data_IF_152542188554
#
_entry.id   IF_152542188554
#
_cell.length_a   1.000
_cell.length_b   1.000
_cell.length_c   1.000
_cell.angle_alpha   90.00
_cell.angle_beta   90.00
_cell.angle_gamma   90.00
#
_symmetry.space_group_name_H-M   'P 1'
#
loop_
_entity.id
_entity.type
_entity.pdbx_description
1 polymer ?
#
# COMPACT_ATOMS: atom_id res chain seq x y z
N UNK A 1 18.55 -20.53 -9.35
CA UNK A 1 17.74 -21.23 -8.26
C UNK A 1 18.36 -22.87 -8.77
N UNK A 2 19.32 -23.27 -8.64
CA UNK A 2 19.85 -24.60 -8.94
C UNK A 2 21.19 -24.94 -8.62
N UNK A 3 22.07 -25.16 -7.37
CA UNK A 3 23.15 -25.63 -7.54
C UNK A 3 23.27 -26.55 -5.85
N UNK A 4 22.37 -26.95 -5.38
CA UNK A 4 22.63 -27.89 -4.36
C UNK A 4 21.51 -28.64 -4.17
N UNK A 5 21.89 -30.17 -4.37
CA UNK A 5 20.76 -31.09 -4.69
C UNK A 5 19.32 -31.23 -3.80
N UNK A 6 17.76 -31.76 -4.07
CA UNK A 6 16.90 -32.29 -3.63
C UNK A 6 15.80 -31.93 -2.66
N UNK A 7 16.13 -30.36 -2.38
CA UNK A 7 15.18 -29.64 -1.84
C UNK A 7 14.06 -28.82 -2.79
N UNK A 8 13.50 -29.17 -3.57
CA UNK A 8 12.75 -28.52 -4.24
C UNK A 8 11.72 -27.50 -3.00
N UNK A 9 11.78 -26.12 -3.58
CA UNK A 9 10.33 -25.44 -2.32
C UNK A 9 9.04 -25.85 -2.74
N UNK A 10 8.03 -26.34 -1.78
CA UNK A 10 6.53 -26.63 -1.52
C UNK A 10 6.20 -25.50 -2.57
N UNK A 11 5.55 -25.75 -3.67
CA UNK A 11 4.80 -24.88 -4.12
C UNK A 11 3.18 -24.81 -3.59
N UNK A 12 2.74 -23.81 -3.12
CA UNK A 12 1.03 -24.32 -2.78
C UNK A 12 0.41 -22.91 -3.83
N UNK A 13 -1.33 -23.35 -3.61
CA UNK A 13 -1.99 -22.93 -4.66
C UNK A 13 -3.06 -22.67 -3.25
N UNK A 14 -3.06 -21.29 -3.27
CA UNK A 14 -4.45 -20.55 -1.98
C UNK A 14 -5.71 -20.73 -3.34
N UNK A 15 -7.03 -21.77 -2.78
CA UNK A 15 -8.22 -21.77 -3.43
C UNK A 15 -9.08 -21.80 -2.49
N UNK A 16 -10.41 -21.59 -2.94
CA UNK A 16 -11.67 -21.28 -1.99
C UNK A 16 -12.76 -22.66 -2.41
N UNK A 17 -12.84 -23.64 -1.70
CA UNK A 17 -13.47 -24.92 -1.32
C UNK A 17 -14.84 -24.60 -1.05
N UNK A 18 -15.48 -25.22 -1.97
CA UNK A 18 -17.04 -24.53 -2.21
C UNK A 18 -18.16 -25.43 -1.25
N UNK A 19 -17.19 -26.78 -1.06
CA UNK A 19 -18.13 -28.00 0.44
C UNK A 19 -18.05 -27.31 1.35
N UNK A 20 -16.91 -26.61 1.87
CA UNK A 20 -16.38 -26.31 3.12
C UNK A 20 -16.97 -25.06 3.74
N UNK A 21 -17.07 -24.17 2.00
CA UNK A 21 -17.35 -22.53 2.06
C UNK A 21 -16.09 -22.14 2.67
N UNK A 22 -14.96 -22.30 2.34
CA UNK A 22 -13.86 -21.73 3.04
C UNK A 22 -12.56 -21.40 2.53
N UNK A 23 -11.89 -20.68 2.33
CA UNK A 23 -10.34 -20.75 1.71
C UNK A 23 -9.29 -21.35 2.15
N UNK A 24 -8.54 -22.18 1.41
CA UNK A 24 -7.64 -23.37 2.07
C UNK A 24 -6.71 -23.44 1.00
N UNK A 25 -5.47 -23.91 1.32
CA UNK A 25 -4.46 -24.12 0.49
C UNK A 25 -3.71 -25.37 0.44
N UNK A 26 -3.76 -25.49 -1.07
CA UNK A 26 -3.25 -26.72 -1.86
C UNK A 26 -1.82 -26.86 -1.74
N UNK A 27 -1.20 -27.43 -0.71
CA UNK A 27 0.32 -27.54 -1.01
C UNK A 27 0.58 -28.85 -2.03
N UNK A 28 1.48 -28.56 -2.99
CA UNK A 28 1.28 -29.03 -3.95
C UNK A 28 3.08 -29.69 -4.09
N UNK A 29 3.40 -31.11 -4.78
CA UNK A 29 4.47 -32.01 -5.17
C UNK A 29 5.18 -31.65 -6.33
N UNK A 30 5.93 -31.47 -6.44
CA UNK A 30 6.37 -32.28 -7.77
C UNK A 30 8.22 -32.48 -7.89
N UNK A 31 8.61 -33.48 -8.10
CA UNK A 31 9.98 -33.73 -8.87
C UNK A 31 10.70 -33.06 -10.39
N UNK A 32 9.14 -33.01 -11.32
CA UNK A 32 9.12 -33.31 -12.75
C UNK A 32 8.96 -31.22 -12.79
N UNK A 33 9.61 -30.48 -13.63
CA UNK A 33 9.59 -28.99 -13.73
C UNK A 33 8.80 -28.65 -14.72
N UNK A 34 8.24 -29.96 -15.80
CA UNK A 34 7.48 -29.09 -17.17
C UNK A 34 6.34 -29.45 -16.65
N UNK A 35 5.49 -30.45 -16.19
CA UNK A 35 4.62 -31.09 -16.70
C UNK A 35 3.52 -31.62 -15.80
N UNK A 36 3.53 -31.81 -14.28
CA UNK A 36 2.09 -32.02 -13.12
C UNK A 36 2.63 -31.32 -12.10
N UNK A 37 2.08 -31.19 -11.40
CA UNK A 37 1.80 -30.70 -9.84
C UNK A 37 1.22 -32.22 -9.29
N UNK A 38 1.41 -32.77 -8.08
CA UNK A 38 0.43 -33.48 -7.43
C UNK A 38 -0.21 -33.13 -6.24
N UNK A 39 -1.10 -32.81 -5.58
CA UNK A 39 -1.37 -32.57 -4.49
C UNK A 39 -1.47 -33.28 -3.06
N UNK A 40 -0.46 -33.21 -2.50
CA UNK A 40 0.36 -33.48 -1.38
C UNK A 40 -1.02 -33.70 -0.12
N UNK A 41 -0.84 -31.85 0.44
CA UNK A 41 -2.53 -31.92 1.69
C UNK A 41 -3.25 -30.42 1.28
N UNK A 42 -4.23 -30.36 1.66
CA UNK A 42 -4.79 -29.36 2.01
C UNK A 42 -4.56 -28.53 3.48
N UNK A 43 -4.45 -27.22 3.60
CA UNK A 43 -4.28 -27.11 4.64
C UNK A 43 -5.23 -25.65 4.81
N UNK A 44 -6.21 -25.55 6.11
CA UNK A 44 -6.09 -23.59 6.57
C UNK A 44 -5.13 -22.81 6.48
N UNK A 45 -6.05 -21.95 6.16
CA UNK A 45 -4.77 -20.92 5.77
C UNK A 45 -4.38 -20.12 7.11
N UNK A 46 -5.00 -21.04 8.16
CA UNK A 46 -4.22 -20.39 9.68
C UNK A 46 -2.92 -21.43 9.83
N UNK A 47 -2.87 -22.46 9.03
CA UNK A 47 -2.00 -23.29 9.49
C UNK A 47 -0.94 -22.83 8.62
N UNK A 48 -0.96 -21.71 7.59
CA UNK A 48 0.48 -20.76 7.06
C UNK A 48 1.34 -20.31 8.32
N UNK A 49 2.68 -20.45 8.01
CA UNK A 49 3.44 -19.83 9.00
C UNK A 49 4.02 -18.80 8.00
N UNK A 50 3.67 -17.62 7.91
CA UNK A 50 3.97 -16.03 7.19
C UNK A 50 5.54 -15.86 7.38
N UNK A 51 5.88 -15.63 6.46
CA UNK A 51 7.58 -15.23 6.56
C UNK A 51 7.46 -14.04 7.37
N UNK A 52 6.67 -13.29 6.86
CA UNK A 52 6.55 -11.95 7.75
C UNK A 52 5.31 -11.38 8.08
N UNK A 53 5.00 -10.90 9.37
CA UNK A 53 3.86 -10.64 10.06
C UNK A 53 4.07 -9.68 10.96
N UNK A 54 3.33 -8.41 10.44
CA UNK A 54 3.14 -7.09 11.47
C UNK A 54 1.59 -6.82 12.10
N UNK A 55 0.33 -7.75 11.96
CA UNK A 55 -0.48 -7.43 12.42
C UNK A 55 -0.33 -7.94 13.73
N UNK A 56 0.17 -9.14 14.37
CA UNK A 56 0.53 -9.74 15.71
C UNK A 56 1.33 -8.57 16.32
N UNK A 57 2.97 -7.83 15.97
CA UNK A 57 3.04 -6.84 16.74
C UNK A 57 1.84 -6.14 16.47
N UNK A 58 0.89 -5.71 15.35
CA UNK A 58 0.29 -4.19 15.68
C UNK A 58 -0.91 -4.55 16.56
N UNK A 59 -1.03 -5.40 16.63
CA UNK A 59 -2.54 -6.09 17.78
C UNK A 59 -2.08 -5.89 19.21
N UNK A 60 -0.39 -5.79 19.36
CA UNK A 60 0.17 -5.86 21.25
C UNK A 60 0.45 -4.54 21.24
N UNK A 61 0.41 -3.77 20.03
CA UNK A 61 1.00 -2.01 20.24
C UNK A 61 -0.19 -1.33 21.21
N UNK A 62 0.49 -0.64 22.25
CA UNK A 62 -0.57 0.35 22.64
C UNK A 62 -1.14 1.06 21.60
N UNK A 63 -2.44 1.57 21.72
CA UNK A 63 -3.42 2.55 20.63
C UNK A 63 -2.30 3.70 20.76
N UNK A 64 -1.63 4.37 22.17
CA UNK A 64 -1.35 5.73 22.66
C UNK A 64 0.29 5.64 21.49
N UNK A 65 0.56 4.57 21.51
CA UNK A 65 2.07 4.71 21.13
C UNK A 65 1.80 4.99 18.83
N UNK A 66 1.13 4.67 18.58
CA UNK A 66 1.08 4.22 17.22
C UNK A 66 0.90 5.76 16.46
N UNK A 67 1.77 5.93 15.86
CA UNK A 67 2.09 7.53 14.98
C UNK A 67 0.91 7.41 13.90
N UNK A 68 -0.05 7.60 14.01
CA UNK A 68 -1.02 7.94 13.31
C UNK A 68 -1.19 9.25 12.51
N UNK A 69 -1.33 9.82 11.06
CA UNK A 69 -1.43 11.00 10.53
C UNK A 69 -2.49 11.12 9.49
N UNK A 70 -3.08 12.44 9.59
CA UNK A 70 -4.04 12.24 8.32
C UNK A 70 -4.55 14.02 7.65
N UNK A 71 -4.33 13.84 6.46
CA UNK A 71 -4.49 14.53 5.79
C UNK A 71 -5.69 15.84 6.21
N UNK A 72 -4.82 16.67 6.94
CA UNK A 72 -5.71 17.94 7.36
C UNK A 72 -5.15 19.25 6.29
N UNK A 73 -6.21 19.09 5.36
CA UNK A 73 -6.64 20.61 4.48
C UNK A 73 -4.72 20.86 3.47
N UNK A 74 -4.09 19.53 3.25
CA UNK A 74 -2.65 19.53 2.64
C UNK A 74 -1.83 19.22 3.79
N UNK A 75 -1.82 19.42 4.97
CA UNK A 75 -0.82 19.12 6.26
C UNK A 75 -1.18 17.25 6.77
N UNK A 76 0.14 17.08 7.26
CA UNK A 76 -0.13 15.87 8.27
C UNK A 76 0.13 16.42 9.27
N UNK A 77 -1.55 16.17 10.01
CA UNK A 77 -1.66 16.03 11.19
C UNK A 77 -1.33 14.85 11.96
N UNK A 78 -1.39 14.58 13.49
CA UNK A 78 -1.54 13.43 14.22
C UNK A 78 -3.27 13.16 14.03
N UNK A 79 -3.42 11.77 14.52
CA UNK A 79 -4.66 11.42 14.39
C UNK A 79 -5.20 11.45 15.69
N UNK A 80 -5.16 12.18 16.66
CA UNK A 80 -5.23 12.13 18.20
C UNK A 80 -6.86 12.82 18.50
N UNK A 81 -7.54 12.70 19.48
CA UNK A 81 -8.70 13.17 20.36
C UNK A 81 -8.84 14.83 20.48
N UNK A 82 -7.31 15.03 20.42
CA UNK A 82 -7.60 16.64 19.93
C UNK A 82 -8.34 17.29 19.31
N UNK A 83 -8.47 16.20 17.64
CA UNK A 83 -9.00 16.69 16.85
C UNK A 83 -10.51 16.28 16.33
N UNK A 84 -10.71 16.09 17.58
CA UNK A 84 -12.58 16.27 17.62
C UNK A 84 -13.11 16.63 17.12
N UNK A 85 -12.71 18.27 16.94
CA UNK A 85 -13.86 19.14 16.64
C UNK A 85 -14.21 19.28 14.87
N UNK A 86 -13.02 19.02 14.32
CA UNK A 86 -12.72 18.88 13.16
C UNK A 86 -13.30 18.45 12.34
N UNK A 87 -12.84 16.86 13.09
CA UNK A 87 -13.20 15.52 12.39
C UNK A 87 -14.77 15.36 12.67
N UNK A 88 -15.35 15.40 13.79
CA UNK A 88 -16.88 15.82 14.08
C UNK A 88 -17.94 16.31 12.93
N UNK A 89 -17.31 17.08 12.31
CA UNK A 89 -18.07 17.51 10.73
C UNK A 89 -18.00 16.55 10.14
N UNK A 90 -16.96 15.98 9.53
CA UNK A 90 -16.28 15.16 8.89
C UNK A 90 -16.90 14.22 8.97
N UNK A 91 -17.23 13.24 10.08
CA UNK A 91 -18.26 12.03 10.17
C UNK A 91 -19.92 12.49 9.87
N UNK A 92 -20.13 13.85 10.31
CA UNK A 92 -21.73 14.37 10.59
C UNK A 92 -21.92 14.20 8.88
N UNK A 93 -21.15 14.67 8.13
CA UNK A 93 -21.37 14.62 6.88
C UNK A 93 -21.77 12.88 6.14
N UNK A 94 -21.48 11.95 6.69
CA UNK A 94 -21.84 10.59 6.29
C UNK A 94 -22.71 9.77 7.03
N UNK A 95 -22.64 10.35 8.53
CA UNK A 95 -23.62 9.62 9.59
C UNK A 95 -23.73 11.12 10.80
N UNK A 96 -24.98 11.34 10.41
CA UNK A 96 -26.00 12.60 10.91
C UNK A 96 -26.01 12.82 12.33
N UNK A 97 -25.51 11.25 12.80
CA UNK A 97 -26.11 10.59 14.31
C UNK A 97 -24.83 11.09 15.32
N UNK A 98 -23.82 11.37 14.37
CA UNK A 98 -22.48 12.08 14.95
C UNK A 98 -22.53 13.64 15.14
N UNK A 99 -23.27 14.04 16.43
CA UNK A 99 -23.08 15.09 16.42
C UNK A 99 -22.93 16.00 17.47
N UNK A 100 -21.78 15.77 18.55
CA UNK A 100 -21.03 15.86 19.44
C UNK A 100 -19.74 15.16 19.41
N UNK A 101 -18.54 16.51 20.14
CA UNK A 101 -17.05 16.24 20.14
C UNK A 101 -17.00 14.74 20.70
N UNK A 102 -17.71 14.34 21.33
CA UNK A 102 -17.02 13.26 22.56
C UNK A 102 -17.62 12.01 21.95
N UNK A 103 -18.42 12.00 21.03
CA UNK A 103 -19.12 11.24 19.86
C UNK A 103 -17.37 10.86 18.79
N UNK A 104 -17.07 12.21 18.36
CA UNK A 104 -16.08 12.23 17.54
C UNK A 104 -14.84 11.57 18.52
N UNK A 105 -14.52 11.72 19.58
CA UNK A 105 -13.31 11.35 20.99
C UNK A 105 -13.61 9.93 20.79
N UNK A 106 -14.53 9.26 21.02
CA UNK A 106 -15.06 7.78 20.69
C UNK A 106 -14.69 6.98 19.22
N UNK A 107 -14.98 7.81 17.93
CA UNK A 107 -14.31 7.20 16.99
C UNK A 107 -13.09 6.89 16.52
N UNK A 108 -12.43 8.32 17.27
CA UNK A 108 -11.03 8.46 17.07
C UNK A 108 -10.10 7.24 17.68
N UNK A 109 -10.73 7.32 19.29
CA UNK A 109 -10.05 6.32 20.16
C UNK A 109 -10.20 4.69 19.52
N UNK A 110 -11.63 4.41 18.81
CA UNK A 110 -11.65 2.99 18.24
C UNK A 110 -11.12 3.00 17.03
N UNK A 111 -11.13 3.74 16.61
CA UNK A 111 -10.12 3.93 15.10
C UNK A 111 -8.18 3.69 15.34
N UNK A 112 -8.13 4.00 16.10
CA UNK A 112 -6.55 3.91 16.79
C UNK A 112 -6.66 2.73 17.49
N UNK A 113 -7.27 1.73 17.61
CA UNK A 113 -7.04 0.47 18.05
C UNK A 113 -7.79 0.53 19.93
N UNK A 114 -7.93 1.53 20.20
CA UNK A 114 -8.81 1.78 21.66
C UNK A 114 -9.70 0.62 22.25
N UNK A 115 -9.75 -0.26 22.73
CA UNK A 115 -10.80 -0.92 23.01
C UNK A 115 -12.39 0.24 24.13
N UNK A 116 -12.84 0.42 23.44
CA UNK A 116 -14.27 1.44 24.08
C UNK A 116 -15.35 0.71 24.24
N UNK A 117 -14.98 -0.65 24.60
CA UNK A 117 -16.71 -1.09 24.67
C UNK A 117 -16.89 -0.79 26.19
N UNK A 118 -15.66 -1.08 27.02
CA UNK A 118 -15.69 -0.72 28.73
C UNK A 118 -15.89 0.89 29.06
N UNK A 119 -16.48 1.68 28.09
CA UNK A 119 -16.40 3.00 28.31
C UNK A 119 -17.93 2.95 28.11
N UNK A 120 -18.37 3.66 29.33
CA UNK A 120 -20.08 3.61 29.08
C UNK A 120 -20.34 4.93 28.38
N UNK A 121 -19.50 6.09 28.20
CA UNK A 121 -19.31 7.22 27.64
C UNK A 121 -19.43 7.04 25.73
N UNK A 122 -18.95 6.24 25.53
CA UNK A 122 -18.17 5.40 24.24
C UNK A 122 -19.57 3.94 23.92
N UNK A 123 -19.68 3.14 24.50
CA UNK A 123 -20.20 1.46 24.49
C UNK A 123 -21.80 1.67 23.66
N UNK A 124 -22.64 2.83 23.78
CA UNK A 124 -23.72 2.82 23.51
C UNK A 124 -23.88 2.98 22.18
N UNK A 125 -23.17 3.51 21.72
CA UNK A 125 -22.78 4.48 20.02
C UNK A 125 -22.44 3.60 18.82
N UNK A 126 -23.31 3.57 18.07
CA UNK A 126 -23.80 2.42 16.86
C UNK A 126 -22.59 2.01 16.27
N UNK A 127 -21.72 3.38 16.05
CA UNK A 127 -20.49 3.83 15.18
C UNK A 127 -19.29 2.83 15.91
N UNK A 128 -19.62 2.52 17.08
CA UNK A 128 -17.79 1.81 17.83
C UNK A 128 -18.99 -0.09 18.34
N UNK A 129 -19.49 -0.42 18.00
CA UNK A 129 -20.15 -1.82 18.21
C UNK A 129 -19.36 -3.19 17.61
N UNK A 130 -18.66 -2.89 16.26
CA UNK A 130 -17.97 -3.74 15.88
C UNK A 130 -16.51 -4.20 16.81
N UNK A 131 -16.95 -5.57 17.33
CA UNK A 131 -15.57 -5.89 18.17
C UNK A 131 -14.86 -6.58 17.37
N UNK A 132 -13.80 -6.01 17.68
CA UNK A 132 -12.51 -6.18 17.26
C UNK A 132 -11.03 -7.23 18.13
N UNK A 133 -11.76 -7.39 18.86
CA UNK A 133 -11.39 -8.07 20.37
C UNK A 133 -10.91 -9.83 19.90
N UNK A 134 -9.74 -10.00 20.67
CA UNK A 134 -9.29 -11.79 20.82
C UNK A 134 -8.86 -11.70 22.16
N UNK A 135 -9.67 -12.89 22.83
CA UNK A 135 -8.95 -13.57 24.13
C UNK A 135 -7.58 -13.58 23.89
N UNK A 136 -6.83 -14.08 25.15
CA UNK A 136 -5.33 -14.28 24.95
C UNK A 136 -5.05 -15.54 24.87
N UNK A 137 -6.04 -16.89 24.42
CA UNK A 137 -5.94 -18.11 23.65
C UNK A 137 -6.09 -17.82 22.19
N UNK A 138 -7.23 -17.23 22.16
CA UNK A 138 -7.56 -16.99 20.31
C UNK A 138 -6.51 -16.11 19.67
N UNK A 139 -5.98 -15.57 20.64
CA UNK A 139 -4.74 -14.26 19.84
C UNK A 139 -3.97 -14.91 20.03
N UNK A 140 -3.28 -15.73 21.24
CA UNK A 140 -2.15 -17.11 21.16
C UNK A 140 -2.25 -18.35 19.98
N UNK A 141 -3.46 -18.66 19.35
CA UNK A 141 -3.08 -19.44 18.43
C UNK A 141 -3.28 -18.83 17.06
N UNK A 142 -3.54 -17.89 16.45
CA UNK A 142 -3.42 -16.79 15.36
C UNK A 142 -1.84 -16.53 15.76
N UNK A 143 -1.07 -15.91 16.72
CA UNK A 143 -0.16 -15.06 16.65
C UNK A 143 1.10 -15.94 17.74
N UNK A 144 1.35 -17.23 17.19
CA UNK A 144 2.35 -18.33 18.15
C UNK A 144 3.38 -17.64 18.57
N UNK A 145 3.61 -16.71 18.33
CA UNK A 145 5.24 -16.08 18.74
C UNK A 145 5.35 -14.80 19.38
N UNK A 146 3.80 -14.47 19.23
CA UNK A 146 3.53 -13.38 20.40
C UNK A 146 3.00 -13.63 21.48
N UNK A 147 2.38 -13.12 22.59
CA UNK A 147 1.81 -13.33 24.20
C UNK A 147 1.28 -11.97 24.57
N UNK A 148 0.25 -12.13 24.82
CA UNK A 148 -0.94 -11.19 25.31
C UNK A 148 -1.39 -11.53 27.03
N UNK A 149 -1.11 -10.61 27.68
CA UNK A 149 -1.66 -10.76 29.04
C UNK A 149 -3.06 -10.80 29.80
N UNK A 150 -3.60 -10.02 28.47
CA UNK A 150 -5.14 -9.64 28.74
C UNK A 150 -6.03 -9.97 26.83
N UNK A 151 -7.09 -9.89 26.83
CA UNK A 151 -7.56 -9.10 25.89
C UNK A 151 -6.72 -8.45 24.73
N UNK A 152 -6.75 -8.19 23.25
CA UNK A 152 -5.97 -7.75 22.43
C UNK A 152 -7.40 -7.23 21.25
N UNK A 153 -7.03 -5.57 21.40
CA UNK A 153 -7.53 -5.61 20.22
C UNK A 153 -6.80 -5.62 18.47
N UNK A 154 -7.64 -5.92 17.45
CA UNK A 154 -6.85 -6.42 16.00
C UNK A 154 -7.07 -4.88 15.53
N UNK A 155 -5.96 -4.21 15.10
CA UNK A 155 -5.71 -3.13 14.93
C UNK A 155 -5.86 -2.79 13.32
N UNK A 156 -4.81 -3.59 12.62
CA UNK A 156 -4.85 -3.55 11.24
C UNK A 156 -6.41 -4.11 10.47
N UNK A 157 -6.20 -3.00 9.54
CA UNK A 157 -7.77 -2.93 8.55
C UNK A 157 -7.53 -4.43 7.58
N UNK A 158 -8.25 -4.93 7.11
CA UNK A 158 -8.78 -6.31 6.37
C UNK A 158 -8.08 -5.68 5.25
N UNK A 159 -7.12 -6.34 4.46
CA UNK A 159 -6.16 -6.48 3.34
C UNK A 159 -7.18 -6.69 2.16
N UNK A 160 -8.00 -6.31 0.98
CA UNK A 160 -8.70 -7.25 0.13
C UNK A 160 -7.71 -7.24 -1.17
N UNK A 161 -7.85 -5.76 -2.10
CA UNK A 161 -7.18 -5.82 -3.31
C UNK A 161 -5.65 -5.05 -3.06
N UNK A 162 -5.62 -4.21 -2.07
CA UNK A 162 -3.98 -3.80 -1.89
C UNK A 162 -3.25 -4.65 -2.03
N UNK A 163 -2.25 -4.23 -3.04
CA UNK A 163 -0.57 -4.99 -2.57
C UNK A 163 0.28 -3.98 -2.29
N UNK A 164 1.29 -4.97 -1.21
CA UNK A 164 2.16 -4.21 -1.03
C UNK A 164 3.49 -3.30 -1.59
N UNK A 165 3.64 -2.40 -1.63
CA UNK A 165 5.00 -1.48 -1.99
C UNK A 165 6.33 -1.79 -1.00
N UNK A 166 7.30 -2.47 -1.48
CA UNK A 166 8.45 -2.35 -0.79
C UNK A 166 9.51 -1.08 -1.11
N UNK A 167 10.33 -0.54 -0.10
CA UNK A 167 11.32 0.29 -0.17
C UNK A 167 12.80 -0.54 0.84
N UNK A 168 13.95 -0.25 0.12
CA UNK A 168 15.46 -0.86 0.36
C UNK A 168 16.28 0.01 0.30
N UNK A 169 17.85 -0.14 0.34
CA UNK A 169 18.58 0.30 -0.10
C UNK A 169 19.12 0.11 -1.73
N UNK A 170 17.88 -0.63 -2.36
CA UNK A 170 18.58 -1.00 -3.55
C UNK A 170 17.13 0.30 -4.41
N UNK A 171 17.75 0.78 -6.02
CA UNK A 171 17.64 1.34 -6.90
C UNK A 171 15.55 1.23 -6.77
N UNK A 172 15.00 2.19 -6.91
CA UNK A 172 13.81 2.11 -7.27
C UNK A 172 13.31 1.82 -9.02
N UNK A 173 14.33 2.51 -9.63
CA UNK A 173 14.39 2.40 -10.87
C UNK A 173 15.36 2.43 -11.23
N UNK A 174 15.70 2.05 -12.86
CA UNK A 174 16.84 1.94 -13.02
C UNK A 174 17.83 2.81 -14.60
N UNK A 175 17.26 4.57 -14.15
CA UNK A 175 17.53 5.52 -15.22
C UNK A 175 18.89 5.57 -15.23
N UNK A 176 20.09 5.05 -14.25
CA UNK A 176 21.56 5.10 -14.69
C UNK A 176 21.74 4.30 -15.76
N UNK A 177 21.49 2.90 -15.95
CA UNK A 177 21.42 1.91 -16.59
C UNK A 177 20.30 2.26 -18.11
N UNK A 178 19.12 2.96 -18.23
CA UNK A 178 18.18 2.99 -19.55
C UNK A 178 19.21 4.18 -20.29
N UNK A 179 19.26 4.83 -19.53
CA UNK A 179 19.46 6.41 -19.84
C UNK A 179 20.50 6.95 -19.36
N UNK A 180 21.64 6.50 -18.79
CA UNK A 180 23.12 6.59 -18.43
C UNK A 180 22.81 8.09 -17.62
N UNK A 181 21.94 7.95 -16.90
CA UNK A 181 21.61 9.35 -15.78
C UNK A 181 22.41 9.36 -14.61
N UNK A 182 23.96 10.11 -15.07
CA UNK A 182 24.78 10.04 -13.58
C UNK A 182 24.07 11.05 -12.30
N UNK A 183 23.35 11.57 -12.56
CA UNK A 183 22.74 11.95 -11.28
C UNK A 183 22.05 11.48 -10.17
N UNK A 184 21.12 10.44 -11.35
CA UNK A 184 20.59 9.23 -10.53
C UNK A 184 21.33 8.36 -9.62
N UNK A 185 22.47 8.15 -10.53
CA UNK A 185 24.15 7.05 -10.52
C UNK A 185 24.22 7.95 -9.25
N UNK A 186 24.57 9.13 -8.66
CA UNK A 186 25.03 9.57 -7.59
C UNK A 186 24.12 9.68 -6.66
N UNK A 187 22.45 9.99 -6.79
CA UNK A 187 21.72 9.98 -5.62
C UNK A 187 21.65 8.41 -4.89
N UNK A 188 21.61 7.50 -5.63
CA UNK A 188 21.34 5.84 -5.32
C UNK A 188 22.75 5.32 -4.37
N UNK A 189 23.65 6.41 -5.11
CA UNK A 189 25.34 5.88 -4.56
C UNK A 189 25.38 6.76 -2.72
N UNK A 190 24.58 7.68 -2.64
CA UNK A 190 24.56 8.60 -1.42
C UNK A 190 24.44 6.93 -0.06
N UNK A 191 25.13 7.19 1.05
CA UNK A 191 25.08 6.58 2.08
C UNK A 191 23.63 6.87 2.49
N UNK A 192 23.21 8.01 2.24
CA UNK A 192 21.69 7.99 3.51
C UNK A 192 20.93 7.28 2.27
N UNK A 193 21.04 6.88 1.23
CA UNK A 193 20.05 5.69 0.01
C UNK A 193 20.28 4.02 0.43
N UNK A 194 21.79 3.91 0.33
CA UNK A 194 22.35 2.57 0.29
C UNK A 194 22.12 2.36 1.65
N UNK A 195 22.02 2.72 2.98
CA UNK A 195 21.71 1.98 4.19
C UNK A 195 20.36 2.57 4.49
N UNK A 196 19.08 3.09 4.02
CA UNK A 196 17.93 2.87 4.06
C UNK A 196 17.60 1.82 4.77
N UNK A 197 16.40 1.28 5.97
CA UNK A 197 16.23 0.76 6.37
C UNK A 197 14.75 0.33 4.95
N UNK A 198 14.30 -1.13 5.17
CA UNK A 198 13.44 -1.68 4.62
C UNK A 198 12.42 -1.76 5.23
N UNK A 199 11.71 -0.93 4.09
CA UNK A 199 9.56 -0.64 4.95
C UNK A 199 9.10 -1.44 3.72
N UNK A 200 7.98 -1.79 4.23
CA UNK A 200 6.63 -2.12 3.71
C UNK A 200 5.19 -1.57 3.94
N UNK A 201 4.93 -0.86 2.76
CA UNK A 201 3.81 -0.04 2.34
C UNK A 201 2.34 -0.86 2.18
N UNK A 202 1.25 -0.66 2.96
CA UNK A 202 0.27 -1.52 2.43
C UNK A 202 -1.08 -0.72 2.98
N UNK A 203 -1.82 -0.54 1.91
CA UNK A 203 -3.17 0.05 2.18
C UNK A 203 -4.24 -0.75 2.69
N UNK A 204 -4.67 -0.42 4.01
CA UNK A 204 -5.65 -1.04 4.48
C UNK A 204 -7.12 -0.68 4.87
N UNK A 205 -8.53 -1.26 5.02
CA UNK A 205 -9.58 -0.93 5.10
C UNK A 205 -10.44 -0.29 6.34
N UNK A 206 -9.22 -0.04 6.94
CA UNK A 206 -9.11 1.12 8.41
C UNK A 206 -8.89 2.50 7.85
N UNK A 207 -8.85 2.40 6.45
CA UNK A 207 -8.20 3.53 5.95
C UNK A 207 -7.35 4.11 5.73
N UNK A 208 -6.15 2.90 6.40
CA UNK A 208 -4.71 3.73 6.29
C UNK A 208 -3.77 2.93 5.32
N UNK A 209 -3.08 3.92 5.09
CA UNK A 209 -1.76 3.25 4.65
C UNK A 209 -1.03 3.05 5.53
N UNK A 210 0.01 2.32 6.07
CA UNK A 210 0.45 1.73 7.24
C UNK A 210 2.18 1.60 6.61
N UNK A 211 3.05 1.95 6.98
CA UNK A 211 4.63 1.51 6.86
C UNK A 211 4.92 0.66 7.49
N UNK A 212 5.17 -0.04 7.62
CA UNK A 212 5.66 -1.99 8.72
C UNK A 212 7.57 -1.47 8.28
N UNK A 213 8.19 -1.79 9.22
CA UNK A 213 10.05 -2.12 9.21
C UNK A 213 9.80 -3.70 8.66
N UNK A 214 10.63 -3.86 7.53
CA UNK A 214 10.51 -5.35 7.09
C UNK A 214 11.97 -5.27 7.71
N UNK A 215 12.82 -4.46 7.78
CA UNK A 215 14.45 -4.60 8.51
C UNK A 215 15.15 -4.54 7.80
N UNK A 216 17.11 -4.66 7.48
CA UNK A 216 17.88 -4.88 6.85
C UNK A 216 18.27 -6.26 6.19
N UNK A 217 18.14 -6.36 5.16
CA UNK A 217 18.49 -7.57 4.51
C UNK A 217 19.98 -7.68 4.33
N UNK A 218 20.66 -8.70 4.97
CA UNK A 218 22.16 -8.53 4.79
C UNK A 218 22.50 -9.84 4.18
N UNK A 219 23.55 -10.09 4.17
CA UNK A 219 24.09 -11.60 3.70
C UNK A 219 24.33 -12.19 4.98
N UNK A 220 23.81 -13.60 5.17
CA UNK A 220 24.07 -14.27 6.25
C UNK A 220 24.89 -15.26 5.63
N UNK A 221 26.07 -15.07 7.19
CA UNK A 221 27.18 -15.83 7.12
C UNK A 221 27.58 -16.70 7.78
N UNK A 222 27.68 -18.23 7.48
CA UNK A 222 27.99 -19.39 8.65
C UNK A 222 29.55 -19.98 8.56
N UNK A 223 29.98 -20.20 9.35
CA UNK A 223 31.48 -21.03 9.70
C UNK A 223 31.73 -22.07 8.54
N UNK A 224 32.70 -22.05 7.75
CA UNK A 224 32.97 -23.20 6.86
C UNK A 224 32.95 -24.91 7.58
N UNK A 225 33.28 -24.63 8.84
CA UNK A 225 33.31 -26.07 9.51
C UNK A 225 32.10 -26.18 10.10
N UNK A 226 30.87 -25.53 10.27
CA UNK A 226 29.75 -25.78 10.81
C UNK A 226 29.00 -24.37 10.64
N UNK A 227 27.99 -24.61 9.23
CA UNK A 227 26.95 -23.93 8.98
C UNK A 227 25.70 -23.95 9.63
N UNK A 228 25.74 -24.28 10.98
CA UNK A 228 24.87 -24.28 12.58
C UNK A 228 25.11 -22.92 12.89
N UNK A 229 26.57 -22.98 12.80
CA UNK A 229 27.33 -21.44 13.25
C UNK A 229 27.22 -19.81 12.55
N UNK A 230 26.81 -18.66 13.26
CA UNK A 230 26.61 -17.67 12.20
C UNK A 230 27.91 -17.01 12.56
N UNK A 231 28.73 -16.06 11.82
CA UNK A 231 29.61 -15.52 12.09
C UNK A 231 29.52 -13.98 11.48
N UNK A 232 30.51 -13.39 11.64
CA UNK A 232 30.66 -12.04 10.91
C UNK A 232 32.35 -11.69 10.44
N UNK A 233 33.36 -12.49 10.83
CA UNK A 233 34.27 -12.55 10.54
C UNK A 233 35.00 -13.64 10.80
N UNK A 234 36.45 -14.20 10.44
CA UNK A 234 36.17 -15.64 10.41
C UNK A 234 37.32 -15.94 11.60
N UNK A 235 37.88 -14.72 12.71
CA UNK A 235 37.89 -14.97 13.78
C UNK A 235 36.67 -15.79 14.68
N UNK A 236 35.25 -15.90 14.54
CA UNK A 236 34.13 -16.43 14.87
C UNK A 236 34.18 -17.92 14.70
N UNK A 237 35.07 -18.27 13.57
CA UNK A 237 34.67 -19.55 13.57
C UNK A 237 36.22 -20.43 14.00
N UNK A 238 36.12 -20.83 14.86
CA UNK A 238 37.06 -21.58 15.47
C UNK A 238 37.86 -23.32 14.56
N UNK A 239 38.80 -22.80 13.72
CA UNK A 239 39.82 -23.93 12.81
C UNK A 239 38.63 -23.57 11.21
N UNK A 240 38.03 -22.92 11.38
CA UNK A 240 36.99 -22.50 9.86
C UNK A 240 37.58 -20.86 9.51
N UNK A 241 36.68 -20.42 8.18
CA UNK A 241 36.88 -19.29 7.86
C UNK A 241 34.94 -19.03 7.86
N UNK A 242 34.56 -17.30 8.04
CA UNK A 242 33.45 -17.15 7.37
C UNK A 242 33.05 -16.59 5.90
N UNK A 243 32.02 -17.98 5.77
CA UNK A 243 31.48 -17.69 4.66
C UNK A 243 30.12 -17.18 4.49
N UNK A 244 29.20 -16.86 3.06
CA UNK A 244 27.58 -17.14 2.63
C UNK A 244 27.40 -18.54 2.98
N UNK A 245 26.37 -18.31 3.54
CA UNK A 245 25.41 -19.40 3.92
C UNK A 245 24.79 -20.32 2.79
N UNK A 246 25.09 -21.16 2.17
CA UNK A 246 25.30 -21.97 0.81
C UNK A 246 23.44 -22.27 0.82
N UNK A 247 22.84 -22.62 2.32
CA UNK A 247 20.90 -22.42 2.08
C UNK A 247 20.56 -21.51 2.12
N UNK A 248 20.73 -20.79 3.08
CA UNK A 248 19.95 -19.46 3.54
C UNK A 248 20.68 -18.24 3.06
N UNK A 249 20.71 -17.63 1.93
CA UNK A 249 22.20 -16.66 1.81
C UNK A 249 21.84 -15.40 2.23
N UNK A 250 20.80 -14.84 2.64
CA UNK A 250 20.26 -13.50 3.80
C UNK A 250 19.21 -14.25 4.77
N UNK A 251 19.76 -13.07 5.66
CA UNK A 251 18.95 -12.89 6.68
C UNK A 251 18.23 -11.16 6.42
N UNK A 252 16.72 -11.07 7.38
CA UNK A 252 16.23 -10.06 7.71
C UNK A 252 17.27 -9.88 9.22
N UNK A 253 17.87 -8.33 9.35
CA UNK A 253 18.57 -7.95 10.47
C UNK A 253 17.66 -6.91 10.51
N UNK A 254 17.51 -6.59 12.09
CA UNK A 254 17.45 -4.89 12.82
C UNK A 254 18.11 -4.86 14.10
N UNK A 255 19.53 -4.39 13.97
CA UNK A 255 20.20 -4.28 15.20
C UNK A 255 19.99 -2.67 15.47
N UNK A 256 20.15 -2.16 16.80
CA UNK A 256 20.26 -3.04 18.05
C UNK A 256 18.52 -3.38 19.10
N UNK A 257 17.78 -3.13 18.09
CA UNK A 257 16.22 -3.49 18.34
C UNK A 257 15.50 -4.60 17.21
N UNK A 258 15.33 -5.46 17.72
CA UNK A 258 13.77 -6.40 17.02
C UNK A 258 12.56 -5.37 16.74
N UNK A 259 12.77 -4.68 15.99
CA UNK A 259 11.85 -3.87 15.14
C UNK A 259 11.38 -4.20 14.24
N UNK A 260 11.35 -5.81 13.55
CA UNK A 260 10.62 -6.51 12.35
C UNK A 260 9.62 -6.48 12.61
N UNK A 261 8.54 -5.86 11.43
CA UNK A 261 7.19 -5.73 11.79
C UNK A 261 6.51 -4.89 12.37
N UNK A 262 7.26 -3.15 13.10
CA UNK A 262 6.98 -2.54 13.41
C UNK A 262 6.04 -1.68 12.48
N UNK A 263 5.02 -1.15 13.27
CA UNK A 263 4.28 0.07 12.56
C UNK A 263 4.81 1.41 12.90
N UNK A 264 5.94 1.56 12.09
CA UNK A 264 6.35 3.29 11.95
C UNK A 264 5.64 4.19 12.21
N UNK A 265 4.63 4.23 11.15
CA UNK A 265 3.27 5.51 10.97
C UNK A 265 2.33 4.64 9.95
N UNK A 266 1.12 4.95 10.47
CA UNK A 266 0.26 5.28 9.11
C UNK A 266 -0.10 6.25 8.91
N UNK A 267 -0.65 6.66 7.97
CA UNK A 267 -1.75 7.56 6.67
C UNK A 267 -2.75 7.57 6.36
N UNK A 268 -3.87 8.31 6.61
CA UNK A 268 -5.49 8.63 6.64
C UNK A 268 -5.31 9.48 5.31
N UNK A 269 -5.79 8.69 4.18
CA UNK A 269 -6.59 10.27 3.34
C UNK A 269 -7.40 11.02 3.60
N UNK A 270 -7.50 12.22 3.26
CA UNK A 270 -8.41 13.20 3.97
C UNK A 270 -9.88 12.48 3.37
N UNK A 271 -10.11 12.04 2.38
CA UNK A 271 -11.03 11.71 1.56
C UNK A 271 -11.29 10.06 2.16
N UNK A 272 -10.19 9.65 2.49
CA UNK A 272 -11.07 8.17 3.70
C UNK A 272 -11.84 8.39 4.67
N UNK A 273 -11.99 9.58 5.30
CA UNK A 273 -12.09 10.06 6.77
C UNK A 273 -14.05 9.99 6.99
N UNK A 274 -14.37 10.22 6.31
CA UNK A 274 -15.73 10.01 6.17
C UNK A 274 -16.73 8.75 6.51
N UNK A 275 -16.05 7.95 5.75
CA UNK A 275 -15.95 7.01 5.64
C UNK A 275 -15.88 5.19 6.63
N UNK A 276 -14.77 6.13 7.39
CA UNK A 276 -14.74 5.29 8.80
C UNK A 276 -15.22 5.18 9.79
N UNK A 277 -16.50 5.97 10.19
CA UNK A 277 -17.42 5.79 11.03
C UNK A 277 -18.14 4.72 10.53
N UNK A 278 -18.44 4.23 9.44
CA UNK A 278 -19.40 3.12 9.37
C UNK A 278 -18.30 1.73 9.77
N UNK A 279 -17.05 1.91 10.16
CA UNK A 279 -16.34 0.59 10.30
C UNK A 279 -16.26 -0.20 11.55
N UNK A 280 -17.10 0.87 12.88
CA UNK A 280 -17.61 0.76 14.38
C UNK A 280 -18.69 0.37 13.78
N UNK A 281 -19.62 0.25 12.99
CA UNK A 281 -20.77 -0.34 12.53
C UNK A 281 -21.40 -1.93 13.22
N UNK A 282 -22.08 -2.13 14.12
CA UNK A 282 -22.60 -3.40 14.48
C UNK A 282 -22.69 -4.50 12.79
N UNK A 283 -23.72 -3.78 12.45
CA UNK A 283 -24.21 -4.52 11.26
C UNK A 283 -23.09 -4.16 9.77
N UNK A 284 -21.69 -3.82 10.11
CA UNK A 284 -20.87 -3.58 9.41
C UNK A 284 -20.59 -4.57 7.94
N UNK A 285 -21.05 -4.09 6.69
CA UNK A 285 -20.39 -4.57 5.49
C UNK A 285 -19.30 -4.12 4.77
N UNK A 286 -18.27 -4.49 4.56
CA UNK A 286 -17.35 -4.24 3.82
C UNK A 286 -17.65 -2.95 3.08
N UNK A 287 -16.98 -1.95 3.45
CA UNK A 287 -16.87 -1.24 2.56
C UNK A 287 -15.09 -0.77 2.82
N UNK A 288 -14.63 -0.71 1.50
CA UNK A 288 -13.72 -0.39 0.94
C UNK A 288 -13.05 0.76 0.84
N UNK A 289 -12.20 1.02 1.32
CA UNK A 289 -11.75 2.55 1.86
C UNK A 289 -10.01 3.02 0.87
N UNK A 290 -9.25 2.51 1.93
CA UNK A 290 -7.44 2.39 1.13
C UNK A 290 -7.81 1.27 0.11
N UNK A 291 -8.01 0.77 -0.41
CA UNK A 291 -7.87 -0.52 -1.10
C UNK A 291 -7.44 -1.19 -2.79
N UNK A 292 -6.13 -0.28 -2.60
CA UNK A 292 -5.26 -0.94 -4.06
C UNK A 292 -3.53 -1.17 -3.72
N UNK A 293 -3.42 -1.12 -5.29
CA UNK A 293 -1.82 -1.23 -5.14
C UNK A 293 -1.16 0.38 -5.08
N UNK A 294 -0.23 0.22 -4.38
CA UNK A 294 0.95 1.02 -4.42
C UNK A 294 2.05 1.45 -5.36
N UNK A 295 2.10 2.47 -5.82
CA UNK A 295 3.48 2.61 -6.51
C UNK A 295 4.38 3.59 -5.47
N UNK A 296 5.69 3.25 -5.61
CA UNK A 296 7.13 3.85 -5.05
C UNK A 296 8.13 3.80 -5.77
N UNK A 297 8.25 5.06 -6.25
CA UNK A 297 9.52 5.87 -7.65
C UNK A 297 10.57 6.93 -7.29
N UNK A 298 11.49 6.56 -7.96
CA UNK A 298 12.30 7.88 -7.91
C UNK A 298 11.56 8.98 -8.86
N UNK A 299 12.07 10.32 -8.57
CA UNK A 299 11.95 11.02 -9.49
C UNK A 299 12.18 12.43 -9.48
N UNK A 300 12.77 13.43 -10.20
CA UNK A 300 13.51 14.40 -10.04
C UNK A 300 12.58 15.67 -10.20
N UNK A 301 11.54 16.05 -8.62
CA UNK A 301 10.76 16.54 -8.91
C UNK A 301 11.53 17.66 -7.69
N UNK A 302 12.15 18.27 -7.06
CA UNK A 302 12.76 18.97 -6.03
C UNK A 302 13.07 20.11 -6.93
N UNK A 303 13.10 20.80 -7.58
CA UNK A 303 12.98 22.17 -8.13
C UNK A 303 12.22 22.43 -9.36
N UNK A 304 12.32 23.16 -10.19
CA UNK A 304 11.98 23.43 -11.24
C UNK A 304 11.93 22.53 -12.32
N UNK A 305 11.24 22.49 -13.51
CA UNK A 305 11.02 21.29 -14.33
C UNK A 305 12.50 21.94 -15.46
N UNK A 306 13.21 22.72 -15.45
CA UNK A 306 13.63 23.25 -16.54
C UNK A 306 15.24 23.34 -15.40
N UNK A 307 15.57 23.54 -14.45
CA UNK A 307 16.55 22.98 -13.76
C UNK A 307 17.12 22.48 -13.79
N UNK A 308 18.92 22.06 -13.98
CA UNK A 308 19.98 21.36 -14.05
C UNK A 308 19.40 20.01 -13.41
N UNK A 309 19.32 18.93 -13.97
CA UNK A 309 19.15 17.84 -12.88
C UNK A 309 20.03 17.38 -11.99
N UNK A 310 20.39 17.77 -10.78
CA UNK A 310 21.06 17.24 -9.78
C UNK A 310 21.07 16.09 -8.83
N UNK A 311 21.84 15.48 -8.34
CA UNK A 311 21.53 14.70 -7.67
C UNK A 311 20.67 14.91 -6.40
N UNK A 312 20.79 16.28 -5.72
CA UNK A 312 19.26 16.58 -5.00
C UNK A 312 18.06 16.85 -5.29
N UNK A 313 17.66 16.75 -6.67
CA UNK A 313 16.64 17.18 -7.46
C UNK A 313 15.60 16.01 -7.12
N UNK A 314 16.56 14.57 -7.05
CA UNK A 314 15.86 13.24 -6.94
C UNK A 314 14.83 13.05 -5.34
N UNK A 315 13.68 12.49 -5.26
CA UNK A 315 13.22 12.26 -4.43
C UNK A 315 12.10 10.58 -4.42
N UNK A 316 12.26 9.78 -3.50
CA UNK A 316 11.56 8.91 -3.75
C UNK A 316 10.04 9.29 -2.77
N UNK A 317 9.01 8.65 -3.91
CA UNK A 317 7.64 9.17 -3.77
C UNK A 317 6.88 8.27 -3.93
N UNK A 318 5.59 8.06 -2.72
CA UNK A 318 4.30 6.74 -2.88
C UNK A 318 3.74 7.25 -3.56
N UNK A 319 2.83 6.71 -4.25
CA UNK A 319 1.34 7.00 -4.33
C UNK A 319 0.46 6.24 -4.50
N UNK A 320 -0.70 6.40 -3.63
CA UNK A 320 -1.78 5.58 -2.99
C UNK A 320 -3.11 6.18 -3.74
N UNK A 321 -4.06 5.42 -3.86
CA UNK A 321 -5.35 5.54 -4.33
C UNK A 321 -6.05 5.18 -3.45
N UNK A 322 -7.51 4.87 -3.60
CA UNK A 322 -8.60 4.85 -2.68
C UNK A 322 -9.53 3.28 -3.26
N UNK A 323 -8.53 3.20 -4.89
CA UNK A 323 -9.29 2.10 -5.61
C UNK A 323 -10.66 2.03 -5.63
N UNK A 324 -11.25 0.92 -4.90
CA UNK A 324 -12.95 0.67 -4.83
C UNK A 324 -13.56 1.52 -3.32
N UNK A 325 -12.70 2.60 -2.82
CA UNK A 325 -12.61 3.23 -2.24
C UNK A 325 -13.48 4.40 -2.48
N UNK A 326 -13.88 5.02 -1.71
CA UNK A 326 -14.59 6.68 -1.69
C UNK A 326 -15.39 7.34 -2.92
N UNK A 327 -16.72 6.35 -2.83
CA UNK A 327 -17.94 6.25 -3.64
C UNK A 327 -18.17 7.76 -3.04
N UNK A 328 -18.78 8.77 -4.18
CA UNK A 328 -19.35 10.16 -3.72
C UNK A 328 -20.27 10.21 -2.76
N UNK A 329 -19.63 10.98 -1.89
CA UNK A 329 -20.39 11.56 -0.72
C UNK A 329 -20.64 13.20 -0.65
N UNK A 330 -20.47 14.54 -1.36
CA UNK A 330 -20.17 15.23 -1.98
C UNK A 330 -18.99 15.75 -2.12
N UNK A 331 -18.86 16.28 -0.86
CA UNK A 331 -17.60 16.78 -0.52
C UNK A 331 -15.81 16.14 -0.57
N UNK A 332 -17.09 14.66 -0.47
CA UNK A 332 -15.51 13.90 -0.39
C UNK A 332 -15.85 12.66 -1.75
N UNK A 333 -14.71 12.20 -2.10
CA UNK A 333 -14.64 10.79 -3.23
C UNK A 333 -13.54 10.73 -3.62
N UNK A 334 -13.08 8.97 -3.85
CA UNK A 334 -12.20 8.47 -4.30
C UNK A 334 -11.23 9.40 -5.06
N UNK A 335 -9.81 9.32 -3.96
CA UNK A 335 -8.50 10.29 -3.87
C UNK A 335 -7.00 9.52 -4.22
N UNK A 336 -6.51 10.45 -4.90
CA UNK A 336 -4.96 10.36 -5.30
C UNK A 336 -3.98 10.91 -4.08
N UNK A 337 -3.45 9.92 -3.66
CA UNK A 337 -2.36 10.78 -2.82
C UNK A 337 -0.92 10.49 -3.58
N UNK A 338 -0.03 11.53 -2.77
CA UNK A 338 1.40 11.57 -3.24
C UNK A 338 2.55 11.86 -1.69
N UNK A 339 3.34 11.17 -1.00
CA UNK A 339 3.87 11.05 -0.35
C UNK A 339 5.23 11.05 -0.67
N UNK A 340 5.87 11.96 -0.44
CA UNK A 340 7.43 12.39 -0.81
C UNK A 340 8.03 11.41 0.70
N UNK A 341 8.91 10.88 0.91
CA UNK A 341 9.52 9.86 1.68
C UNK A 341 10.97 10.17 1.36
N UNK A 342 11.53 10.85 1.23
CA UNK A 342 12.89 10.87 0.97
C UNK A 342 13.81 11.06 2.06
N UNK A 343 12.89 12.25 2.78
CA UNK A 343 13.57 12.90 4.14
C UNK A 343 13.48 11.62 5.57
N UNK A 344 12.27 11.21 5.16
CA UNK A 344 12.35 10.52 6.27
C UNK A 344 12.82 8.68 6.66
N UNK A 345 13.28 8.28 4.90
CA UNK A 345 13.63 6.87 4.44
C UNK A 345 15.12 7.38 5.07
N UNK A 346 15.82 8.75 4.50
CA UNK A 346 17.08 9.27 5.27
C UNK A 346 17.28 9.62 6.55
N UNK A 347 16.32 9.30 6.99
CA UNK A 347 16.45 9.55 8.82
C UNK A 347 16.87 11.08 9.04
N UNK A 348 16.18 12.16 8.29
CA UNK A 348 16.48 13.81 8.24
C UNK A 348 15.16 13.82 8.38
N UNK A 349 13.91 13.69 8.79
CA UNK A 349 12.73 13.77 9.48
C UNK A 349 12.21 12.34 10.07
N UNK A 350 11.64 12.87 10.72
CA UNK A 350 10.71 11.75 11.75
C UNK A 350 9.35 11.07 10.62
N UNK A 351 8.57 11.93 10.19
CA UNK A 351 7.58 11.21 9.37
C UNK A 351 7.68 11.69 7.68
N UNK A 352 7.29 11.21 7.11
CA UNK A 352 7.29 11.54 5.46
C UNK A 352 6.43 12.71 5.11
N UNK A 353 6.75 13.47 4.10
CA UNK A 353 5.90 14.63 4.03
C UNK A 353 4.85 14.44 2.90
N UNK A 354 3.17 15.20 2.87
CA UNK A 354 2.62 14.94 1.80
C UNK A 354 2.80 16.02 0.70
N UNK A 355 2.67 15.63 0.00
CA UNK A 355 3.02 16.53 -1.46
C UNK A 355 1.22 16.92 -1.86
N UNK A 356 0.77 16.31 -1.88
CA UNK A 356 -0.89 16.61 -2.56
C UNK A 356 -1.78 15.17 -1.82
N UNK A 357 -2.96 15.71 -1.81
CA UNK A 357 -4.21 14.57 -2.25
C UNK A 357 -4.98 15.48 -3.30
N UNK A 358 -5.81 14.44 -4.40
CA UNK A 358 -6.43 15.26 -4.99
C UNK A 358 -7.67 13.81 -5.29
N UNK A 359 -8.94 14.41 -5.57
CA UNK A 359 -10.04 13.58 -5.83
C UNK A 359 -9.90 13.95 -7.34
N UNK A 360 -10.66 13.22 -8.11
CA UNK A 360 -10.93 12.83 -9.74
C UNK A 360 -11.89 14.10 -9.60
N UNK A 361 -11.59 15.26 -10.92
CA UNK A 361 -12.86 15.65 -11.21
C UNK A 361 -14.32 15.52 -11.60
N UNK A 362 -14.45 14.23 -12.25
CA UNK A 362 -15.79 13.49 -12.18
C UNK A 362 -15.65 12.54 -10.86
N UNK A 363 -15.10 12.15 -10.25
CA UNK A 363 -15.62 12.02 -8.56
C UNK A 363 -15.75 10.56 -8.74
N UNK A 364 -15.67 9.75 -9.60
CA UNK A 364 -15.42 8.35 -10.45
C UNK A 364 -14.51 7.60 -9.04
N UNK A 365 -14.49 6.34 -8.94
CA UNK A 365 -13.36 5.44 -8.11
C UNK A 365 -12.30 5.41 -8.59
N UNK A 366 -11.08 5.55 -8.44
CA UNK A 366 -9.86 5.66 -8.39
C UNK A 366 -9.00 3.99 -8.92
N UNK A 367 -9.86 3.79 -9.66
CA UNK A 367 -9.83 1.56 -9.94
C UNK A 367 -8.86 1.70 -11.10
N UNK A 368 -8.49 2.90 -12.24
CA UNK A 368 -7.29 2.92 -12.87
C UNK A 368 -5.86 2.97 -11.95
N UNK A 369 -5.30 2.11 -12.70
CA UNK A 369 -3.57 2.11 -11.74
C UNK A 369 -2.89 3.11 -12.18
N UNK A 370 -2.34 4.67 -11.37
CA UNK A 370 -1.90 5.66 -11.79
C UNK A 370 -0.33 5.21 -12.85
N UNK A 371 -0.56 6.00 -13.90
CA UNK A 371 0.79 5.98 -15.20
C UNK A 371 1.85 7.04 -14.68
N UNK A 372 3.09 7.02 -14.58
CA UNK A 372 4.03 8.16 -14.14
C UNK A 372 4.67 8.19 -15.67
N UNK A 373 4.75 9.56 -16.29
CA UNK A 373 5.31 10.23 -17.64
C UNK A 373 6.38 11.03 -17.21
N UNK A 374 6.99 11.37 -17.52
CA UNK A 374 8.31 12.39 -17.78
C UNK A 374 8.39 12.19 -19.54
N UNK A 375 8.18 13.99 -19.21
CA UNK A 375 8.68 14.38 -20.35
C UNK A 375 9.67 15.83 -20.15
N UNK A 376 9.77 16.56 -21.36
CA UNK A 376 10.80 17.65 -21.40
C UNK A 376 12.53 17.33 -21.67
N UNK A 377 13.16 18.35 -21.55
CA UNK A 377 14.43 17.86 -21.81
C UNK A 377 15.22 16.99 -21.14
N UNK A 378 15.95 15.66 -21.46
CA UNK A 378 16.47 14.57 -20.82
C UNK A 378 17.98 15.11 -19.51
N UNK A 379 18.49 16.14 -19.73
CA UNK A 379 19.20 16.92 -18.85
C UNK A 379 18.67 17.84 -17.31
N UNK A 380 17.61 17.77 -17.94
CA UNK A 380 16.79 18.95 -16.96
C UNK A 380 15.67 17.48 -15.75
N UNK A 381 15.42 18.63 -14.92
CA UNK A 381 14.64 17.87 -14.11
C UNK A 381 12.95 17.11 -14.94
N UNK A 382 12.72 17.72 -15.63
CA UNK A 382 11.72 17.01 -16.04
C UNK A 382 10.28 17.90 -15.88
N UNK A 383 9.46 17.39 -17.10
CA UNK A 383 8.21 17.62 -16.65
C UNK A 383 7.69 16.09 -15.85
N UNK A 384 6.63 16.03 -14.89
CA UNK A 384 6.42 14.56 -14.30
C UNK A 384 4.92 14.75 -14.21
N UNK A 385 4.25 13.66 -14.56
CA UNK A 385 2.70 13.62 -14.31
C UNK A 385 2.49 12.70 -13.60
N UNK A 386 1.52 12.58 -13.14
CA UNK A 386 0.85 11.15 -12.72
C UNK A 386 -0.99 11.70 -13.90
N UNK A 387 -0.81 10.48 -14.71
CA UNK A 387 -1.77 10.31 -15.29
C UNK A 387 -3.15 8.96 -14.72
N UNK A 388 -4.51 9.26 -14.70
CA UNK A 388 -5.06 8.42 -14.48
C UNK A 388 -6.47 8.31 -15.29
N UNK A 389 -6.80 7.48 -15.36
CA UNK A 389 -8.43 7.40 -16.00
C UNK A 389 -9.22 7.30 -14.94
N UNK A 390 -10.83 7.76 -15.63
CA UNK A 390 -11.90 7.79 -15.43
C UNK A 390 -12.81 6.51 -15.07
N UNK A 391 -12.55 6.27 -13.45
CA UNK A 391 -13.16 4.46 -12.86
C UNK A 391 -14.81 4.99 -13.02
N UNK A 392 -15.32 3.55 -12.67
CA UNK A 392 -16.83 3.35 -12.42
C UNK A 392 -17.19 4.31 -11.44
N UNK A 393 -18.24 4.91 -11.55
CA UNK A 393 -19.01 5.49 -10.27
C UNK A 393 -19.40 4.54 -9.16
N UNK A 394 -19.67 3.00 -10.17
CA UNK A 394 -20.24 2.20 -8.56
C UNK A 394 -19.72 0.55 -9.55
N UNK A 395 -18.93 0.50 -8.47
CA UNK A 395 -18.33 -1.12 -9.47
C UNK A 395 -19.14 -2.33 -9.17
N UNK A 396 -20.53 -2.60 -8.20
CA UNK A 396 -21.45 -3.07 -8.46
C UNK A 396 -21.36 -3.79 -7.28
N UNK A 397 -22.81 -4.69 -6.76
CA UNK A 397 -22.47 -5.33 -5.32
C UNK A 397 -22.41 -7.02 -5.95
N UNK A 398 -22.07 -8.05 -4.80
CA UNK A 398 -22.31 -9.42 -4.89
C UNK A 398 -23.35 -9.67 -6.05
N UNK A 399 -22.94 -10.28 -6.75
CA UNK A 399 -23.85 -10.81 -7.62
C UNK A 399 -25.44 -11.47 -6.94
N UNK A 400 -26.66 -10.74 -7.27
CA UNK A 400 -27.88 -11.40 -6.29
C UNK A 400 -28.13 -10.51 -4.99
N UNK A 401 -27.43 -9.20 -4.80
CA UNK A 401 -27.79 -8.40 -3.87
C UNK A 401 -28.61 -7.47 -4.23
N UNK A 402 -28.51 -7.44 -5.40
CA UNK A 402 -28.52 -5.81 -5.99
C UNK A 402 -27.76 -4.61 -6.10
N UNK A 403 -27.56 -3.76 -6.98
CA UNK A 403 -26.55 -2.89 -7.62
C UNK A 403 -25.54 -3.10 -8.50
N UNK A 404 -26.47 -2.74 -9.50
CA UNK A 404 -25.32 -2.83 -11.27
C UNK A 404 -24.07 -1.55 -11.37
N UNK A 405 -22.65 -2.24 -11.86
CA UNK A 405 -22.18 -1.58 -12.47
C UNK A 405 -22.37 0.19 -13.14
N UNK A 406 -22.03 0.93 -12.26
CA UNK A 406 -22.41 2.51 -12.97
C UNK A 406 -20.98 3.32 -13.61
N UNK A 407 -21.12 3.73 -14.31
CA UNK A 407 -20.26 4.21 -15.36
C UNK A 407 -20.58 6.25 -16.08
N UNK A 408 -19.15 6.77 -15.95
CA UNK A 408 -19.58 8.16 -16.19
C UNK A 408 -20.17 8.51 -17.86
N UNK A 409 -20.89 9.17 -18.13
CA UNK A 409 -21.18 9.07 -19.57
C UNK A 409 -19.81 9.69 -20.23
N UNK A 410 -18.68 10.79 -20.00
CA UNK A 410 -17.83 10.54 -21.06
C UNK A 410 -16.41 10.28 -20.08
N UNK A 411 -16.03 8.98 -20.12
CA UNK A 411 -14.45 9.00 -19.80
C UNK A 411 -13.34 9.65 -20.11
N UNK A 412 -12.53 9.91 -19.46
CA UNK A 412 -11.64 10.96 -19.51
C UNK A 412 -10.23 10.24 -19.00
N UNK A 413 -8.79 10.96 -19.70
CA UNK A 413 -7.69 10.66 -19.35
C UNK A 413 -6.95 11.92 -18.17
N UNK A 414 -6.80 12.02 -16.73
CA UNK A 414 -6.65 13.29 -16.15
C UNK A 414 -4.70 13.12 -16.01
N UNK A 415 -4.14 14.22 -16.54
CA UNK A 415 -2.83 14.49 -16.19
C UNK A 415 -2.46 15.53 -15.16
N UNK A 416 -1.93 15.34 -13.95
CA UNK A 416 -2.03 15.82 -12.84
C UNK A 416 -0.19 15.99 -12.62
N UNK A 417 0.12 17.40 -12.62
CA UNK A 417 1.71 17.69 -12.47
C UNK A 417 1.74 17.10 -11.29
N UNK A 418 3.05 16.15 -10.89
CA UNK A 418 3.22 15.76 -9.56
C UNK A 418 4.32 16.20 -8.51
N UNK A 419 4.40 17.28 -9.18
CA UNK A 419 5.33 18.33 -8.12
C UNK A 419 3.90 18.85 -7.21
N UNK A 420 2.61 19.43 -7.55
CA UNK A 420 2.24 20.36 -6.46
C UNK A 420 0.41 19.63 -6.91
N UNK A 421 0.01 18.58 -8.04
CA UNK A 421 -1.25 17.81 -7.84
C UNK A 421 -2.14 18.69 -8.68
N UNK A 422 -1.55 19.96 -9.45
CA UNK A 422 -2.63 20.17 -10.61
C UNK A 422 -3.18 19.41 -11.98
N UNK A 423 -4.06 19.82 -11.83
CA UNK A 423 -4.30 19.28 -13.25
C UNK A 423 -4.26 19.72 -14.40
N UNK A 424 -2.87 19.17 -15.20
CA UNK A 424 -2.51 19.79 -16.52
C UNK A 424 -3.62 19.90 -17.59
N UNK A 425 -3.91 18.58 -18.01
CA UNK A 425 -4.79 17.98 -19.25
C UNK A 425 -5.75 17.27 -18.71
N UNK A 426 -6.86 17.33 -19.48
CA UNK A 426 -7.72 16.51 -19.29
C UNK A 426 -8.05 16.00 -20.95
N UNK A 427 -8.29 14.61 -21.49
CA UNK A 427 -8.48 14.07 -22.66
C UNK A 427 -9.87 13.36 -22.25
N UNK A 428 -10.45 13.51 -23.38
CA UNK A 428 -11.83 12.77 -23.58
C UNK A 428 -11.59 11.38 -24.36
N UNK A 429 -12.01 10.47 -23.89
CA UNK A 429 -11.64 9.19 -24.24
C UNK A 429 -13.24 8.91 -24.86
N UNK A 430 -13.36 8.11 -26.85
CA UNK A 430 -14.44 8.18 -27.41
C UNK A 430 -15.47 6.94 -26.73
N UNK A 431 -16.14 7.17 -26.44
CA UNK A 431 -17.56 6.45 -26.11
C UNK A 431 -18.13 6.87 -24.84
N UNK A 432 -18.91 6.22 -24.31
CA UNK A 432 -20.05 6.32 -22.82
C UNK A 432 -20.39 5.32 -21.98
N UNK A 433 -20.21 5.39 -20.57
CA UNK A 433 -20.76 4.39 -19.68
C UNK A 433 -19.71 3.61 -20.04
N UNK A 434 -18.28 4.28 -20.25
CA UNK A 434 -16.91 3.15 -19.46
C UNK A 434 -15.97 3.52 -18.58
N UNK A 435 -15.38 3.07 -18.10
CA UNK A 435 -14.13 3.13 -17.23
C UNK A 435 -12.53 2.84 -18.03
N UNK A 436 -12.20 3.56 -17.71
CA UNK A 436 -10.29 3.36 -18.14
C UNK A 436 -9.47 2.31 -17.06
N UNK A 437 -9.41 1.52 -17.75
CA UNK A 437 -8.17 0.10 -16.92
C UNK A 437 -6.81 0.67 -16.50
N UNK A 438 -6.03 -0.12 -16.72
CA UNK A 438 -4.26 0.23 -16.22
C UNK A 438 -3.48 0.62 -17.97
N UNK A 439 -3.11 1.49 -17.00
CA UNK A 439 -2.47 2.44 -18.01
C UNK A 439 -1.26 2.09 -17.91
N UNK A 440 -0.19 1.56 -19.24
CA UNK A 440 1.03 1.39 -20.14
C UNK A 440 1.82 3.15 -20.43
N UNK A 441 2.76 3.19 -19.54
CA UNK A 441 4.00 4.09 -20.56
C UNK A 441 4.82 3.48 -21.12
N UNK A 442 5.34 4.20 -22.47
CA UNK A 442 6.42 3.34 -23.19
C UNK A 442 7.04 4.68 -24.06
N UNK A 443 8.49 4.51 -23.26
CA UNK A 443 9.62 5.46 -24.32
C UNK A 443 10.04 4.60 -25.45
N UNK A 444 10.02 4.44 -26.11
CA UNK A 444 9.90 3.93 -27.54
C UNK A 444 11.76 3.94 -27.79
N UNK A 445 12.09 5.39 -28.47
CA UNK A 445 13.58 5.39 -28.55
C UNK A 445 14.66 5.35 -27.30
N UNK A 446 13.85 5.39 -26.23
CA UNK A 446 14.98 5.30 -24.85
C UNK A 446 15.45 6.60 -24.82
N UNK A 447 14.78 7.90 -25.38
CA UNK A 447 15.91 9.19 -24.57
C UNK A 447 15.10 9.40 -23.67
N UNK A 448 14.26 9.26 -22.74
CA UNK A 448 14.09 9.66 -21.56
C UNK A 448 13.19 10.50 -21.47
N UNK A 449 11.97 10.53 -22.93
CA UNK A 449 10.80 11.19 -22.79
C UNK A 449 10.07 10.08 -22.84
N UNK A 450 8.78 9.79 -22.45
CA UNK A 450 7.76 9.16 -22.35
C UNK A 450 7.28 9.44 -23.74
N UNK A 451 6.70 8.39 -24.76
CA UNK A 451 6.17 8.89 -26.20
C UNK A 451 5.11 8.19 -25.94
N UNK A 452 4.11 7.54 -25.44
CA UNK A 452 3.44 7.09 -25.76
C UNK A 452 2.63 5.91 -24.87
N UNK A 453 1.41 6.38 -24.28
CA UNK A 453 0.55 5.79 -23.43
C UNK A 453 -0.87 4.72 -24.34
N UNK A 454 -0.64 3.71 -23.59
CA UNK A 454 -1.34 2.58 -24.27
C UNK A 454 -2.15 1.91 -22.83
N UNK A 455 -3.84 2.21 -23.17
CA UNK A 455 -5.12 1.16 -21.97
C UNK A 455 -5.77 0.96 -22.50
N UNK A 456 -6.48 0.19 -21.66
CA UNK A 456 -7.59 -0.17 -21.64
C UNK A 456 -8.77 0.33 -21.41
N UNK A 457 -10.05 0.00 -21.49
CA UNK A 457 -11.22 0.35 -21.22
C UNK A 457 -12.08 -0.40 -20.92
N UNK A 458 -13.36 -0.78 -20.43
CA UNK A 458 -14.20 -1.57 -20.15
C UNK A 458 -16.04 -0.57 -19.28
N UNK A 459 -16.78 -1.03 -19.76
CA UNK A 459 -17.74 -0.77 -19.49
C UNK A 459 -19.46 -1.55 -20.09
N UNK A 460 -19.90 -0.84 -19.80
CA UNK A 460 -21.69 -1.14 -20.91
C UNK A 460 -21.96 -0.51 -21.89
N UNK A 461 -22.78 -0.74 -23.30
CA UNK A 461 -23.38 -0.65 -23.73
C UNK A 461 -25.07 -0.39 -23.05
N UNK A 462 -25.58 0.80 -23.58
CA UNK A 462 -27.03 0.75 -23.70
C UNK A 462 -28.12 -0.29 -23.21
N UNK A 463 -27.61 -1.11 -23.89
CA UNK A 463 -28.10 -2.88 -23.51
C UNK A 463 -27.84 -3.49 -22.68
N UNK A 464 -26.69 -3.25 -21.74
CA UNK A 464 -26.70 -3.30 -20.46
C UNK A 464 -25.38 -4.53 -21.29
N UNK A 465 -24.69 -4.52 -22.05
CA UNK A 465 -24.07 -5.78 -22.83
C UNK A 465 -22.10 -5.03 -22.17
N UNK A 466 -21.42 -5.84 -21.92
CA UNK A 466 -20.13 -5.94 -21.44
C UNK A 466 -19.58 -5.05 -22.76
N UNK A 467 -18.58 -4.14 -22.96
CA UNK A 467 -18.00 -3.53 -23.98
C UNK A 467 -16.43 -3.05 -23.55
N UNK A 468 -15.53 -3.35 -24.77
CA UNK A 468 -13.99 -2.99 -24.09
C UNK A 468 -13.53 -2.14 -25.23
N UNK A 469 -12.16 -1.72 -24.85
CA UNK A 469 -10.98 -1.26 -25.90
C UNK A 469 -9.90 -1.37 -25.92
N UNK A 470 -9.20 -1.20 -26.57
CA UNK A 470 -7.79 -0.74 -26.59
C UNK A 470 -7.39 0.48 -27.25
N UNK A 471 -6.83 1.64 -26.02
CA UNK A 471 -6.53 2.80 -26.73
C UNK A 471 -4.53 3.07 -26.86
N UNK A 472 -4.78 3.62 -27.92
CA UNK A 472 -2.98 4.48 -27.54
C UNK A 472 -2.92 5.39 -28.24
N UNK A 473 -2.31 6.57 -26.89
CA UNK A 473 -2.11 8.13 -27.05
C UNK A 473 -0.76 8.19 -27.65
N UNK A 474 -0.61 9.22 -27.97
CA UNK A 474 0.67 9.55 -28.41
C UNK A 474 1.23 11.26 -27.59
N UNK A 475 1.92 11.30 -26.73
CA UNK A 475 2.81 11.83 -26.02
C UNK A 475 3.08 13.00 -26.84
N UNK A 476 3.71 12.80 -27.81
CA UNK A 476 4.90 13.69 -28.96
C UNK A 476 3.72 14.21 -29.82
#
# INVERSE_FOLDING_TARGET
LNVAGGVFDKIFQIFFDEGANETKVAVLRDSDVENSCTLETQKSIRELKPIFDAGCQLAIRNPSDRKIYFNKNGTLTEFTTSEASDLKDVWQSAEASVDTEDEARCIIRYLRGERVASDSSCSSLPFIQRSREFDSASFGALCPTYSASSEVTWKLGDIVYSTPAVVSGEPNNIYHLRYNDGTYLNYIRQDAYKNRTSFIFIGANDGMLHAFRLGKIKERKVCSNDTNRTCTIDTDCSGGYCMPDPEKPVEVSNSPSSDIGKEEWAFIPKNALPYLVWLGRNDYCHVPTVDYRLYVFDASINGSPNDNKQPSSWRTLLVGTMGFGGRDLGDYSSSIFVLDLTDWLNGTADRPSLLWEKSLPDKTLTTSYPAIVRLGDPNKNGEWYLVIGTGPLYAGDKPGVGGEEEYANQAKLYFFDLRNGNLVKSIDIPGANIAVGDIAVVDVDNDYRDDVIYFGVYGKDNSGRSVGGFYRLSLR
#
